data_IF_448300507211
#
_entry.id   IF_448300507211
#
_cell.length_a   1.000
_cell.length_b   1.000
_cell.length_c   1.000
_cell.angle_alpha   90.00
_cell.angle_beta   90.00
_cell.angle_gamma   90.00
#
_symmetry.space_group_name_H-M   'P 1'
#
loop_
_entity.id
_entity.type
_entity.pdbx_description
1 polymer ?
#
# COMPACT_ATOMS: atom_id res chain seq x y z
N UNK A 1 -2.66 -9.14 9.13
CA UNK A 1 -1.11 -9.05 9.13
C UNK A 1 -0.14 -9.87 9.64
N UNK A 2 -0.19 -9.94 10.56
CA UNK A 2 1.58 -10.40 11.60
C UNK A 2 1.58 -12.05 11.26
N UNK A 3 -0.02 -12.47 11.82
CA UNK A 3 -0.27 -13.92 11.51
C UNK A 3 0.15 -14.75 10.33
N UNK A 4 -0.25 -14.04 8.79
CA UNK A 4 -0.03 -14.16 7.78
C UNK A 4 1.18 -14.49 7.23
N UNK A 5 2.41 -13.49 7.72
CA UNK A 5 3.21 -12.92 7.38
C UNK A 5 4.59 -14.19 7.94
N UNK A 6 3.80 -14.71 9.43
CA UNK A 6 4.60 -16.07 9.72
C UNK A 6 4.34 -17.16 9.10
N UNK A 7 3.02 -17.25 9.12
CA UNK A 7 2.75 -18.49 8.55
C UNK A 7 3.60 -18.82 7.03
N UNK A 8 3.37 -17.59 6.03
CA UNK A 8 4.25 -17.53 4.95
C UNK A 8 5.80 -17.58 5.43
N UNK A 9 6.78 -17.14 6.36
CA UNK A 9 8.13 -17.22 6.48
C UNK A 9 7.81 -18.51 6.93
N UNK A 10 7.18 -19.22 7.67
CA UNK A 10 7.71 -20.62 7.77
C UNK A 10 7.58 -21.59 6.46
N UNK A 11 6.43 -21.47 6.04
CA UNK A 11 6.23 -21.56 4.31
C UNK A 11 7.78 -21.59 3.34
N UNK A 12 8.72 -20.75 3.87
CA UNK A 12 9.97 -20.42 3.23
C UNK A 12 9.85 -19.27 2.31
N UNK A 13 9.21 -18.71 2.57
CA UNK A 13 8.64 -17.22 1.55
C UNK A 13 10.05 -16.24 1.44
N UNK A 14 10.18 -16.10 0.37
CA UNK A 14 11.61 -15.21 -0.43
C UNK A 14 10.79 -13.95 -0.54
N UNK A 15 9.93 -13.64 -1.60
CA UNK A 15 9.54 -12.68 -1.94
C UNK A 15 7.68 -12.69 -1.35
N UNK A 16 7.38 -11.62 -1.27
CA UNK A 16 5.58 -11.02 -0.30
C UNK A 16 5.48 -10.20 -1.76
N UNK A 17 4.14 -10.59 -2.26
CA UNK A 17 3.18 -9.79 -3.07
C UNK A 17 2.21 -9.39 -2.20
N UNK A 18 2.21 -8.01 -2.18
CA UNK A 18 0.41 -7.62 -1.30
C UNK A 18 -0.46 -7.12 -2.26
N UNK A 19 -1.34 -7.21 -2.42
CA UNK A 19 -2.48 -6.66 -3.41
C UNK A 19 -3.81 -5.96 -2.69
N UNK A 20 -3.41 -4.84 -3.21
CA UNK A 20 -4.45 -3.88 -2.95
C UNK A 20 -5.23 -3.47 -3.83
N UNK A 21 -5.83 -4.22 -4.74
CA UNK A 21 -6.83 -3.86 -6.05
C UNK A 21 -7.84 -4.26 -5.68
N UNK A 22 -8.91 -3.28 -6.05
CA UNK A 22 -10.52 -3.24 -5.62
C UNK A 22 -10.59 -2.76 -3.92
N UNK A 23 -9.12 -2.74 -2.93
CA UNK A 23 -9.41 -2.36 -1.77
C UNK A 23 -9.42 -0.77 -1.24
N UNK A 24 -10.88 0.02 -1.27
CA UNK A 24 -11.05 1.26 -0.49
C UNK A 24 -10.51 1.65 0.41
N UNK A 25 -9.60 0.99 1.25
CA UNK A 25 -9.23 0.73 2.15
C UNK A 25 -9.90 0.70 3.48
N UNK A 26 -9.40 1.41 4.78
CA UNK A 26 -10.10 1.00 5.85
C UNK A 26 -10.16 1.98 7.19
N UNK A 27 -9.47 1.75 8.59
CA UNK A 27 -9.08 2.22 9.32
C UNK A 27 -7.62 2.82 8.83
N UNK A 28 -7.26 4.30 9.32
CA UNK A 28 -5.66 4.50 9.49
C UNK A 28 -4.96 4.15 10.04
N UNK A 29 -4.95 3.51 11.18
CA UNK A 29 -4.44 2.83 12.36
C UNK A 29 -3.95 1.24 11.91
N UNK A 30 -5.10 1.02 11.06
CA UNK A 30 -4.75 -0.12 10.31
C UNK A 30 -3.26 -0.44 9.38
N UNK A 31 -3.40 1.26 8.15
CA UNK A 31 -3.11 1.23 7.41
C UNK A 31 -1.16 0.76 7.84
N UNK A 32 -1.35 2.32 9.14
CA UNK A 32 0.02 2.49 9.76
C UNK A 32 0.63 1.35 10.26
N UNK A 33 -0.06 0.34 11.14
CA UNK A 33 0.43 -0.62 11.65
C UNK A 33 1.00 -1.74 10.70
N UNK A 34 0.48 -1.93 9.29
CA UNK A 34 0.40 -2.18 8.54
C UNK A 34 2.25 -2.24 7.68
N UNK A 35 2.09 -0.86 7.60
CA UNK A 35 3.37 0.08 6.90
C UNK A 35 4.58 -0.18 7.92
N UNK A 36 4.27 -0.05 9.12
CA UNK A 36 5.41 0.00 10.09
C UNK A 36 5.68 -1.40 10.17
N UNK A 37 5.02 -2.71 9.44
CA UNK A 37 5.78 -4.02 10.04
C UNK A 37 7.00 -3.91 8.60
N UNK A 38 6.80 -3.03 8.43
CA UNK A 38 7.76 -3.27 6.98
C UNK A 38 8.93 -1.60 6.58
N UNK A 39 8.89 -0.71 7.17
CA UNK A 39 9.62 0.29 7.22
C UNK A 39 10.20 0.57 8.65
N UNK A 40 11.33 0.90 8.41
CA UNK A 40 12.09 0.65 9.86
C UNK A 40 12.04 2.07 10.72
N UNK A 41 12.08 3.28 9.73
CA UNK A 41 12.08 4.82 10.63
C UNK A 41 11.41 5.31 9.48
N UNK A 42 11.24 7.06 9.92
CA UNK A 42 10.97 7.62 9.33
C UNK A 42 9.22 7.81 9.49
N UNK A 43 8.70 8.71 8.96
CA UNK A 43 7.12 8.64 8.75
C UNK A 43 6.56 8.53 7.41
N UNK A 44 5.20 7.69 7.85
CA UNK A 44 4.64 6.52 7.14
C UNK A 44 3.46 7.40 6.62
N UNK A 45 2.81 8.45 7.43
CA UNK A 45 1.60 9.41 7.19
C UNK A 45 1.53 10.63 7.74
N UNK A 46 0.80 11.99 7.71
CA UNK A 46 0.91 12.74 8.13
C UNK A 46 -0.87 13.42 7.82
N UNK A 47 -1.44 14.00 8.91
CA UNK A 47 -2.40 14.49 8.58
C UNK A 47 -2.54 16.02 8.86
N UNK A 48 -3.34 16.78 8.25
CA UNK A 48 -3.56 18.02 8.03
C UNK A 48 -4.67 18.69 7.97
N UNK A 49 -5.27 19.32 9.43
CA UNK A 49 -6.20 19.56 9.12
C UNK A 49 -6.85 20.98 9.29
N UNK A 50 -8.19 21.63 9.54
CA UNK A 50 -8.49 23.45 9.89
C UNK A 50 -7.26 23.79 11.08
N UNK A 51 -7.29 23.02 11.72
CA UNK A 51 -6.94 23.14 13.40
C UNK A 51 -5.59 22.81 13.54
N UNK A 52 -4.58 23.24 13.99
CA UNK A 52 -3.40 22.42 14.09
C UNK A 52 -3.42 21.31 14.99
N UNK A 53 -4.61 21.10 15.63
CA UNK A 53 -5.15 20.19 16.57
C UNK A 53 -5.43 18.70 16.06
N UNK A 54 -5.61 18.59 14.74
CA UNK A 54 -5.72 17.68 13.85
C UNK A 54 -4.44 17.51 12.86
N UNK A 55 -3.58 17.93 13.08
CA UNK A 55 -2.40 17.80 12.91
C UNK A 55 -1.69 16.56 13.41
N UNK A 56 -1.25 15.44 13.05
CA UNK A 56 -0.86 14.23 13.46
C UNK A 56 0.37 13.88 12.43
N UNK A 57 1.18 13.19 12.94
CA UNK A 57 2.37 12.69 12.39
C UNK A 57 2.77 11.20 13.05
N UNK A 58 2.47 10.28 11.63
CA UNK A 58 2.57 8.53 12.13
C UNK A 58 3.95 8.52 11.69
N UNK A 59 4.68 7.56 12.79
CA UNK A 59 5.94 7.02 12.57
C UNK A 59 6.49 5.97 12.10
N UNK A 60 6.78 4.99 11.59
CA UNK A 60 7.61 3.74 11.77
C UNK A 60 8.38 3.55 12.90
N UNK A 61 8.21 2.27 13.85
CA UNK A 61 9.31 1.78 14.52
C UNK A 61 10.11 0.66 14.02
N UNK A 62 11.69 0.57 14.36
CA UNK A 62 12.46 -0.52 14.06
C UNK A 62 11.94 -1.97 14.11
N UNK A 63 11.50 -1.72 15.32
CA UNK A 63 11.09 -3.18 16.08
C UNK A 63 10.34 -3.77 14.93
N UNK A 64 10.75 -5.19 14.98
CA UNK A 64 9.91 -6.23 14.06
C UNK A 64 9.58 -6.17 12.88
N UNK A 65 11.03 -5.22 11.73
CA UNK A 65 10.41 -4.90 10.87
C UNK A 65 11.06 -5.84 9.80
N UNK A 66 10.19 -6.36 8.60
CA UNK A 66 9.81 -7.49 7.70
C UNK A 66 10.74 -7.03 6.35
N UNK A 67 11.88 -7.50 6.77
CA UNK A 67 12.57 -7.53 5.59
C UNK A 67 12.89 -8.33 3.85
N UNK A 68 11.55 -9.10 3.94
CA UNK A 68 11.61 -9.60 2.80
C UNK A 68 11.01 -8.86 1.69
N UNK A 69 12.20 -8.77 0.37
CA UNK A 69 11.11 -8.51 -0.78
C UNK A 69 10.29 -7.88 -1.52
N UNK A 70 9.66 -7.04 -1.40
CA UNK A 70 8.02 -6.82 -1.47
C UNK A 70 7.46 -6.02 -2.69
N UNK A 71 6.22 -6.18 -3.31
CA UNK A 71 5.37 -5.53 -4.11
C UNK A 71 4.34 -5.66 -3.76
N UNK A 72 3.69 -4.23 -4.20
CA UNK A 72 2.22 -4.05 -4.31
C UNK A 72 1.72 -3.43 -5.28
N UNK A 73 0.58 -4.59 -5.44
CA UNK A 73 -0.25 -4.01 -6.19
C UNK A 73 -1.33 -2.64 -6.17
N UNK A 74 -1.89 -2.21 -7.12
CA UNK A 74 -2.93 -1.50 -7.10
C UNK A 74 -3.53 -1.06 -7.73
N UNK A 75 -4.60 -0.54 -7.95
CA UNK A 75 -5.34 0.30 -9.13
C UNK A 75 -6.34 1.33 -8.93
N UNK A 76 -7.34 1.94 -10.18
CA UNK A 76 -7.98 2.96 -9.68
C UNK A 76 -9.56 2.87 -8.08
N UNK A 77 -9.43 1.56 -7.78
CA UNK A 77 -10.59 1.47 -6.80
C UNK A 77 -9.28 1.19 -5.14
N UNK A 78 -8.21 1.42 -5.53
CA UNK A 78 -7.28 1.49 -4.17
C UNK A 78 -7.33 2.55 -4.07
N UNK A 79 -8.08 2.79 -2.17
CA UNK A 79 -8.46 4.05 -1.86
C UNK A 79 -8.24 4.11 -0.48
N UNK A 80 -7.81 5.41 0.44
CA UNK A 80 -7.74 5.75 1.45
C UNK A 80 -6.61 5.15 2.30
N UNK A 81 -7.28 3.92 3.36
CA UNK A 81 -5.83 3.46 3.92
C UNK A 81 -4.60 2.47 3.22
N UNK A 82 -5.63 2.17 2.15
CA UNK A 82 -4.71 1.69 1.00
C UNK A 82 -3.28 2.47 0.16
N UNK A 83 -3.97 3.64 -0.38
CA UNK A 83 -2.92 4.33 -0.47
C UNK A 83 -1.81 5.28 0.71
N UNK A 84 -2.56 5.23 1.98
CA UNK A 84 -1.48 5.73 3.04
C UNK A 84 -0.46 4.31 2.96
N UNK A 85 -0.87 2.95 2.59
CA UNK A 85 0.08 1.83 2.57
C UNK A 85 1.46 1.92 1.34
N UNK A 86 0.54 2.00 0.75
CA UNK A 86 1.11 2.14 -1.03
C UNK A 86 1.69 3.10 -1.11
N UNK A 87 1.76 4.65 -0.36
CA UNK A 87 2.27 5.78 -0.45
C UNK A 87 3.79 5.39 0.25
N UNK A 88 3.64 5.37 1.72
CA UNK A 88 4.65 4.94 2.70
C UNK A 88 5.46 3.92 1.84
N UNK A 89 5.19 2.64 1.12
CA UNK A 89 6.14 1.79 0.78
C UNK A 89 7.26 2.28 -0.11
N UNK A 90 6.63 3.13 -1.31
CA UNK A 90 6.76 3.75 -2.19
C UNK A 90 8.22 5.04 -2.07
N UNK A 91 7.27 6.15 -0.82
CA UNK A 91 8.02 6.84 -0.80
C UNK A 91 9.33 6.54 0.27
N UNK A 92 9.51 5.84 0.69
CA UNK A 92 10.40 4.87 1.45
C UNK A 92 11.01 3.96 0.56
N UNK A 93 10.67 4.00 -0.66
CA UNK A 93 11.53 2.77 -1.68
C UNK A 93 11.67 1.26 -1.29
N UNK A 94 10.96 1.22 0.04
CA UNK A 94 10.66 -0.28 0.31
C UNK A 94 10.19 -1.42 -0.09
N UNK A 95 9.33 -0.96 -1.16
CA UNK A 95 9.16 -2.07 -1.97
C UNK A 95 8.74 -1.44 -3.41
N UNK A 96 8.46 -2.28 -4.32
CA UNK A 96 7.68 -1.73 -5.97
C UNK A 96 6.42 -1.92 -5.85
N UNK A 97 5.82 -0.86 -6.36
CA UNK A 97 4.43 -0.76 -6.83
C UNK A 97 4.16 -1.00 -8.07
N UNK A 98 3.26 -1.35 -8.12
CA UNK A 98 2.70 -2.36 -9.72
C UNK A 98 1.38 -2.02 -9.86
N UNK A 99 0.81 -1.38 -11.10
CA UNK A 99 -0.73 -0.99 -11.18
C UNK A 99 -0.96 -0.30 -11.95
N UNK A 100 -2.18 0.21 -11.75
CA UNK A 100 -2.32 1.64 -12.11
C UNK A 100 -2.88 2.61 -11.33
N UNK A 101 -2.87 3.86 -11.65
CA UNK A 101 -2.82 4.92 -10.62
C UNK A 101 -3.83 4.64 -9.26
N UNK A 102 -3.91 4.82 -8.29
CA UNK A 102 -4.90 5.03 -7.42
C UNK A 102 -5.65 6.01 -7.50
N UNK A 103 -7.44 5.65 -6.31
CA UNK A 103 -8.33 6.49 -6.64
C UNK A 103 -8.17 8.27 -6.12
N UNK A 104 -7.17 8.70 -5.09
CA UNK A 104 -6.79 9.67 -4.75
C UNK A 104 -7.77 10.59 -3.62
N UNK A 105 -8.14 9.15 -2.51
CA UNK A 105 -9.10 9.75 -1.47
C UNK A 105 -8.19 10.08 -0.59
N UNK A 106 -8.02 11.22 -0.47
CA UNK A 106 -7.00 11.91 0.48
C UNK A 106 -7.50 12.23 1.89
N UNK A 107 -8.57 12.25 2.19
CA UNK A 107 -9.38 12.65 2.96
C UNK A 107 -9.25 12.08 4.00
N UNK A 108 -9.68 12.78 5.26
CA UNK A 108 -9.98 12.28 7.13
C UNK A 108 -11.10 12.69 6.97
N UNK A 109 -12.33 11.74 7.75
CA UNK A 109 -13.78 11.85 7.69
C UNK A 109 -13.97 11.59 9.29
N UNK A 110 -14.41 12.17 9.55
CA UNK A 110 -14.93 12.37 11.55
C UNK A 110 -16.61 11.60 11.45
N UNK A 111 -16.70 11.29 12.37
CA UNK A 111 -18.38 11.07 12.82
C UNK A 111 -18.27 11.66 13.89
N UNK A 112 -19.41 12.38 14.08
CA UNK A 112 -19.90 13.23 14.83
C UNK A 112 -21.32 12.83 14.97
N UNK A 113 -21.54 12.31 16.33
CA UNK A 113 -22.65 12.38 16.54
C UNK A 113 -23.76 13.28 17.07
N UNK A 114 -25.19 13.51 16.73
CA UNK A 114 -25.91 14.56 17.08
C UNK A 114 -26.51 14.05 18.41
N UNK A 115 -26.95 14.75 19.30
CA UNK A 115 -27.55 14.90 20.42
C UNK A 115 -28.80 14.13 20.81
N UNK A 116 -29.68 14.62 19.13
CA UNK A 116 -31.19 14.25 18.90
C UNK A 116 -31.28 12.58 18.13
N UNK A 117 -31.98 11.72 17.93
CA UNK A 117 -32.51 10.69 17.38
C UNK A 117 -31.33 9.57 16.39
N UNK A 118 -30.40 9.54 17.75
CA UNK A 118 -29.51 8.80 17.08
C UNK A 118 -28.73 9.19 15.80
N UNK A 119 -29.02 10.36 15.55
CA UNK A 119 -28.45 10.59 14.19
C UNK A 119 -26.40 11.01 14.08
N UNK A 120 -25.91 11.25 13.04
CA UNK A 120 -24.44 11.57 13.06
C UNK A 120 -24.07 12.42 11.82
N UNK A 121 -23.28 13.14 11.94
CA UNK A 121 -22.64 14.41 10.81
C UNK A 121 -21.06 13.37 10.56
N UNK A 122 -20.79 12.96 9.40
CA UNK A 122 -19.75 13.17 8.90
C UNK A 122 -18.67 14.18 7.68
N UNK A 123 -18.27 14.79 8.66
CA UNK A 123 -17.20 15.49 8.14
C UNK A 123 -15.73 15.37 7.83
N UNK A 124 -15.97 16.02 6.30
CA UNK A 124 -14.11 15.90 6.62
C UNK A 124 -13.45 17.00 7.35
N UNK A 125 -12.44 16.41 8.14
CA UNK A 125 -11.71 17.23 9.15
C UNK A 125 -10.06 17.83 8.78
N UNK A 126 -9.39 16.42 8.14
CA UNK A 126 -8.14 16.59 7.62
C UNK A 126 -7.89 16.13 6.15
N UNK A 127 -7.21 16.41 5.97
CA UNK A 127 -6.15 15.69 4.84
C UNK A 127 -5.20 14.83 5.04
N UNK A 128 -4.71 13.61 3.84
CA UNK A 128 -3.45 12.72 3.91
C UNK A 128 -2.05 13.63 3.49
N UNK A 129 -1.03 13.07 4.09
CA UNK A 129 0.00 13.46 2.91
C UNK A 129 0.81 12.40 3.36
N UNK A 130 1.52 11.92 2.05
CA UNK A 130 2.70 11.12 1.94
C UNK A 130 3.85 11.53 3.10
N UNK A 131 4.91 10.67 3.06
CA UNK A 131 6.21 10.54 3.89
C UNK A 131 7.00 11.74 2.99
N UNK A 132 6.76 11.96 1.88
CA UNK A 132 7.61 12.63 1.33
C UNK A 132 6.46 14.45 1.39
N UNK A 133 5.54 14.44 2.14
CA UNK A 133 4.64 15.79 1.95
C UNK A 133 3.69 15.49 0.81
N UNK A 134 3.47 14.65 -0.23
CA UNK A 134 2.35 14.61 -1.25
C UNK A 134 1.14 14.48 -0.55
N UNK A 135 0.46 15.19 -1.40
CA UNK A 135 -1.38 15.43 -1.03
C UNK A 135 -1.93 13.60 -1.43
N UNK A 136 -2.31 12.88 -1.08
CA UNK A 136 -3.54 11.74 -1.96
C UNK A 136 -4.69 12.57 -2.35
N UNK A 137 -5.37 13.42 -2.40
CA UNK A 137 -6.52 13.55 -2.30
C UNK A 137 -6.40 14.40 -4.31
N UNK A 138 -7.43 13.73 -4.97
CA UNK A 138 -7.48 13.75 -6.32
C UNK A 138 -5.99 13.43 -7.12
N UNK A 139 -5.16 13.21 -6.55
CA UNK A 139 -3.78 12.47 -7.18
C UNK A 139 -3.45 11.58 -6.92
N UNK A 140 -3.94 10.45 -5.93
CA UNK A 140 -3.25 9.18 -5.82
C UNK A 140 -1.70 9.00 -5.58
N UNK A 141 -1.97 7.50 -5.64
CA UNK A 141 -0.42 7.33 -6.03
C UNK A 141 -0.37 6.14 -7.48
N UNK A 142 1.05 7.18 -7.76
CA UNK A 142 1.44 6.55 -8.76
C UNK A 142 2.00 5.27 -8.58
N UNK A 143 1.72 3.87 -9.68
CA UNK A 143 2.65 3.11 -9.65
C UNK A 143 4.31 2.94 -9.82
N UNK A 144 5.32 2.67 -9.54
CA UNK A 144 6.93 2.53 -10.65
C UNK A 144 6.95 1.68 -11.80
N UNK A 145 6.04 0.83 -11.74
CA UNK A 145 5.43 -0.06 -13.07
C UNK A 145 4.07 -0.16 -13.08
N UNK A 146 4.07 0.43 -14.60
CA UNK A 146 2.65 0.99 -15.01
C UNK A 146 2.24 -0.90 -15.30
N UNK A 147 1.25 -1.35 -15.22
CA UNK A 147 0.19 -2.66 -16.18
C UNK A 147 -0.62 -2.08 -17.12
N UNK A 148 -0.85 -2.21 -18.13
CA UNK A 148 -1.89 -1.87 -18.92
C UNK A 148 -2.98 -2.60 -18.77
N UNK A 149 -4.40 -2.40 -18.50
CA UNK A 149 -5.33 -3.08 -18.52
C UNK A 149 -6.46 -3.18 -19.87
N UNK A 150 -6.23 -4.14 -20.92
CA UNK A 150 -7.00 -4.04 -21.69
C UNK A 150 -8.61 -4.26 -21.21
N UNK A 151 -9.50 -3.53 -21.44
CA UNK A 151 -11.06 -3.06 -21.03
C UNK A 151 -11.04 -4.04 -21.55
N UNK A 152 -11.78 -5.05 -20.73
CA UNK A 152 -12.86 -6.44 -20.47
C UNK A 152 -13.93 -5.75 -21.07
N UNK A 153 -14.30 -6.54 -21.97
CA UNK A 153 -15.80 -6.80 -22.59
C UNK A 153 -16.55 -6.70 -21.26
N UNK A 154 -17.52 -6.52 -21.24
CA UNK A 154 -18.62 -6.44 -20.10
C UNK A 154 -19.40 -7.62 -19.92
N UNK A 155 -18.75 -8.95 -19.39
CA UNK A 155 -19.17 -9.90 -18.82
C UNK A 155 -19.05 -10.69 -17.95
N UNK A 156 -20.00 -11.23 -17.22
CA UNK A 156 -20.10 -11.50 -15.66
C UNK A 156 -18.95 -12.51 -15.15
N UNK A 157 -17.71 -13.06 -15.62
CA UNK A 157 -17.08 -12.91 -14.95
C UNK A 157 -15.72 -12.71 -14.01
N UNK A 158 -15.75 -12.72 -13.14
CA UNK A 158 -15.13 -11.55 -12.23
C UNK A 158 -14.14 -13.01 -11.89
N UNK A 159 -12.70 -12.81 -12.52
CA UNK A 159 -11.41 -13.49 -12.23
C UNK A 159 -11.67 -13.68 -10.95
N UNK A 160 -10.84 -14.70 -10.54
CA UNK A 160 -10.50 -15.37 -9.15
C UNK A 160 -8.86 -14.58 -9.22
N UNK A 161 -8.56 -13.80 -8.36
CA UNK A 161 -7.41 -13.26 -8.40
C UNK A 161 -6.00 -13.76 -8.24
N UNK A 162 -6.06 -15.03 -8.56
CA UNK A 162 -4.78 -16.02 -8.49
C UNK A 162 -4.42 -16.49 -9.63
N UNK A 163 -4.90 -16.29 -11.10
CA UNK A 163 -4.49 -16.53 -12.03
C UNK A 163 -3.40 -16.13 -12.37
N UNK A 164 -2.29 -17.31 -12.73
CA UNK A 164 -0.93 -16.65 -13.48
C UNK A 164 -0.95 -16.06 -14.60
N UNK A 165 -1.94 -15.88 -15.35
CA UNK A 165 -2.55 -15.19 -16.58
C UNK A 165 -2.80 -13.57 -16.13
N UNK A 166 -3.18 -12.84 -14.85
CA UNK A 166 -3.17 -11.52 -13.96
C UNK A 166 -2.28 -11.00 -14.64
N UNK A 167 -1.95 -9.62 -15.52
CA UNK A 167 -0.72 -9.69 -15.53
C UNK A 167 -0.54 -8.61 -14.83
N UNK A 168 -0.88 -8.59 -13.45
CA UNK A 168 -0.60 -7.60 -12.41
C UNK A 168 0.18 -8.66 -11.71
N UNK A 169 0.11 -10.02 -11.40
CA UNK A 169 0.77 -11.05 -10.83
C UNK A 169 2.05 -11.63 -11.40
N UNK A 170 1.57 -11.54 -12.73
CA UNK A 170 2.82 -11.95 -13.90
C UNK A 170 3.64 -10.72 -13.77
N UNK A 171 4.27 -9.03 -14.25
CA UNK A 171 4.47 -8.35 -13.57
C UNK A 171 5.38 -8.50 -12.19
N UNK A 172 4.52 -8.53 -11.07
CA UNK A 172 4.72 -8.61 -9.65
C UNK A 172 6.29 -10.20 -9.40
N UNK A 173 5.72 -11.35 -10.35
CA UNK A 173 6.56 -12.16 -10.33
C UNK A 173 7.53 -12.30 -11.24
N UNK A 174 8.05 -10.81 -12.23
CA UNK A 174 8.75 -10.88 -12.93
C UNK A 174 10.10 -10.08 -12.18
N UNK A 175 9.24 -8.90 -11.31
CA UNK A 175 10.26 -8.11 -10.76
C UNK A 175 10.68 -9.60 -9.45
N UNK A 176 10.10 -9.89 -8.96
CA UNK A 176 10.72 -10.70 -8.06
C UNK A 176 12.20 -11.82 -8.69
N UNK A 177 11.74 -12.48 -10.20
CA UNK A 177 12.88 -13.12 -10.77
C UNK A 177 13.82 -12.68 -10.70
N UNK A 178 13.92 -11.03 -11.16
CA UNK A 178 14.91 -10.23 -11.79
C UNK A 178 15.65 -9.51 -10.70
N UNK A 179 15.11 -9.18 -9.47
CA UNK A 179 15.75 -9.13 -7.99
C UNK A 179 16.85 -10.61 -7.44
N UNK A 180 16.09 -11.87 -7.70
CA UNK A 180 16.71 -13.10 -7.66
C UNK A 180 18.24 -13.37 -8.94
N UNK A 181 17.78 -13.12 -9.65
CA UNK A 181 18.94 -13.36 -10.44
C UNK A 181 20.08 -12.26 -10.07
N UNK A 182 20.00 -11.35 -9.57
CA UNK A 182 20.67 -9.96 -9.93
C UNK A 182 21.25 -10.26 -8.32
N UNK A 183 21.25 -11.06 -7.41
CA UNK A 183 21.46 -11.94 -6.31
C UNK A 183 22.18 -12.91 -6.29
N UNK A 184 22.04 -13.76 -7.44
CA UNK A 184 23.09 -14.83 -7.26
C UNK A 184 24.79 -14.05 -7.37
N UNK A 185 25.41 -14.97 -6.54
CA UNK A 185 26.58 -14.32 -5.98
C UNK A 185 27.75 -14.23 -7.67
N UNK A 186 28.28 -12.96 -7.39
CA UNK A 186 29.35 -12.90 -7.95
C UNK A 186 30.74 -13.51 -7.08
N UNK A 187 30.76 -14.84 -6.69
CA UNK A 187 31.62 -15.30 -6.42
C UNK A 187 31.99 -16.68 -7.58
N UNK A 188 33.36 -16.30 -8.38
CA UNK A 188 33.73 -16.94 -8.95
C UNK A 188 34.87 -16.36 -9.64
N UNK A 189 35.93 -16.33 -8.62
CA UNK A 189 36.76 -15.35 -9.84
C UNK A 189 37.79 -14.54 -9.05
N UNK A 190 39.15 -15.23 -8.55
CA UNK A 190 40.58 -15.18 -8.77
C UNK A 190 41.35 -15.76 -7.21
N UNK A 191 41.51 -16.62 -7.67
CA UNK A 191 43.19 -17.19 -7.21
C UNK A 191 43.76 -16.22 -6.88
#
# INVERSE_FOLDING_TARGET
VENALWQLHRAGMKFLIIDLRGNPGGLLTAAVEAADKFIEQGIIVSTRGRSSAEDYTYRAHASGTWKVPLVVLIDGDSASASEIFAGAIRDHRRGTIVGTRSYGKGSVQGIFSLRVGGAGVRLTTAKFYSPNGHGYSKVGVSPDVTVQTVARPTGDVVPQPSSLDDPFIAAALNIARNRFANRAPQQLGSR
#
